data_IF_470925459697
#
_entry.id   IF_470925459697
#
_cell.length_a   1.000
_cell.length_b   1.000
_cell.length_c   1.000
_cell.angle_alpha   90.00
_cell.angle_beta   90.00
_cell.angle_gamma   90.00
#
_symmetry.space_group_name_H-M   'P 1'
#
loop_
_entity.id
_entity.type
_entity.pdbx_description
1 polymer ?
#
# COMPACT_ATOMS: atom_id res chain seq x y z
N UNK A 1 -19.47 4.79 -9.21
CA UNK A 1 -19.19 4.77 -7.51
C UNK A 1 -17.67 3.90 -7.43
N UNK A 2 -16.97 3.29 -6.32
CA UNK A 2 -15.64 3.04 -6.01
C UNK A 2 -15.71 2.52 -4.87
N UNK A 3 -14.87 2.11 -4.35
CA UNK A 3 -14.66 1.16 -2.96
C UNK A 3 -13.13 0.67 -2.93
N UNK A 4 -12.52 0.46 -1.93
CA UNK A 4 -11.28 -0.31 -1.23
C UNK A 4 -11.59 -1.42 0.28
N UNK A 5 -10.47 -2.14 0.27
CA UNK A 5 -10.82 -3.11 1.71
C UNK A 5 -9.51 -2.96 1.76
N UNK A 6 -9.68 -3.07 3.31
CA UNK A 6 -8.30 -2.76 3.85
C UNK A 6 -8.28 -4.39 4.65
N UNK A 7 -7.39 -5.16 5.12
CA UNK A 7 -6.79 -6.29 6.28
C UNK A 7 -5.84 -6.18 6.57
N UNK A 8 -5.67 -6.54 7.65
CA UNK A 8 -4.09 -6.94 8.34
C UNK A 8 -3.92 -7.54 7.61
N UNK A 9 -2.33 -7.89 7.15
CA UNK A 9 -1.11 -9.09 6.94
C UNK A 9 0.00 -8.77 7.15
N UNK A 10 0.73 -9.20 6.38
CA UNK A 10 2.03 -9.43 6.83
C UNK A 10 3.11 -9.13 5.39
N UNK A 11 4.38 -8.87 5.52
CA UNK A 11 5.26 -8.98 4.82
C UNK A 11 6.61 -9.77 5.31
N UNK A 12 7.16 -10.87 4.51
CA UNK A 12 8.31 -11.53 4.78
C UNK A 12 9.40 -10.97 4.22
N UNK A 13 10.55 -10.57 4.95
CA UNK A 13 11.84 -9.95 5.16
C UNK A 13 12.61 -10.25 3.63
N UNK A 14 12.23 -11.55 3.08
CA UNK A 14 12.73 -12.15 1.97
C UNK A 14 12.31 -11.29 0.63
N UNK A 15 11.34 -10.70 0.91
CA UNK A 15 10.04 -9.95 -0.25
C UNK A 15 10.26 -8.49 -0.18
N UNK A 16 10.77 -7.92 1.01
CA UNK A 16 10.64 -6.84 1.81
C UNK A 16 12.31 -5.58 0.89
N UNK A 17 12.09 -4.67 0.43
CA UNK A 17 13.67 -3.97 0.35
C UNK A 17 14.14 -3.53 1.37
N UNK A 18 15.07 -3.31 1.15
CA UNK A 18 16.22 -3.04 2.65
C UNK A 18 15.65 -1.90 3.25
N UNK A 19 15.08 -0.80 2.95
CA UNK A 19 14.79 -0.02 3.54
C UNK A 19 13.58 0.17 4.74
N UNK A 20 12.20 -0.90 4.09
CA UNK A 20 11.02 -1.23 5.13
C UNK A 20 11.44 -2.40 6.01
N UNK A 21 12.68 -3.24 5.66
CA UNK A 21 12.46 -4.73 6.61
C UNK A 21 13.43 -3.69 7.86
N UNK A 22 14.61 -3.14 7.79
CA UNK A 22 15.76 -2.34 8.81
C UNK A 22 14.76 -2.16 10.10
N UNK A 23 14.82 -2.58 11.46
CA UNK A 23 14.78 -2.66 12.56
C UNK A 23 12.92 -3.29 12.74
N UNK A 24 12.85 -4.12 11.76
CA UNK A 24 11.42 -4.44 11.56
C UNK A 24 11.51 -6.07 12.24
N UNK A 25 10.24 -6.90 13.05
CA UNK A 25 10.30 -7.95 13.16
C UNK A 25 9.91 -9.08 11.72
N UNK A 26 10.01 -10.33 11.30
CA UNK A 26 9.94 -11.14 10.59
C UNK A 26 8.70 -12.39 11.03
N UNK A 27 7.52 -11.86 9.97
CA UNK A 27 7.40 -11.12 9.19
C UNK A 27 6.86 -9.88 9.26
N UNK A 28 6.79 -8.50 8.36
CA UNK A 28 6.87 -7.07 9.13
C UNK A 28 5.28 -6.93 8.80
N UNK A 29 4.97 -6.16 10.25
CA UNK A 29 2.88 -5.78 9.43
C UNK A 29 2.73 -5.04 9.20
N UNK A 30 1.76 -5.06 8.00
CA UNK A 30 1.41 -4.66 7.13
C UNK A 30 -0.60 -4.20 7.11
N UNK A 31 -0.52 -3.55 6.31
CA UNK A 31 -2.08 -3.01 6.16
C UNK A 31 -2.10 -3.58 4.52
N UNK A 32 -3.64 -4.33 4.27
CA UNK A 32 -3.09 -4.82 3.05
C UNK A 32 -3.97 -3.94 1.97
N UNK A 33 -4.01 -3.86 1.51
CA UNK A 33 -5.35 -3.31 0.46
C UNK A 33 -5.45 -4.04 -0.90
N UNK A 34 -6.55 -5.08 -0.33
CA UNK A 34 -7.18 -6.51 -0.89
C UNK A 34 -7.90 -6.02 -2.11
N UNK A 35 -8.76 -5.17 -2.30
CA UNK A 35 -9.19 -4.31 -3.37
C UNK A 35 -9.35 -2.81 -3.53
N UNK A 36 -9.08 -2.42 -4.89
CA UNK A 36 -9.42 -0.96 -4.79
C UNK A 36 -10.06 -1.09 -6.55
N UNK A 37 -11.27 -0.46 -6.06
CA UNK A 37 -11.82 -0.59 -7.56
C UNK A 37 -12.81 0.92 -8.08
N UNK A 38 -13.03 0.98 -9.50
CA UNK A 38 -13.81 2.01 -9.54
C UNK A 38 -14.59 1.97 -10.85
N UNK A 39 -16.00 2.42 -10.42
CA UNK A 39 -16.75 2.30 -11.99
C UNK A 39 -16.48 2.67 -13.21
N UNK A 40 -16.85 2.31 -14.26
CA UNK A 40 -16.15 2.60 -15.49
C UNK A 40 -16.32 3.79 -15.99
N UNK A 41 -17.71 4.34 -15.68
CA UNK A 41 -17.99 5.59 -16.21
C UNK A 41 -17.25 6.92 -15.05
N UNK A 42 -16.99 6.35 -14.26
CA UNK A 42 -16.01 7.86 -13.22
C UNK A 42 -14.67 7.79 -13.16
N UNK A 43 -13.72 6.75 -14.37
CA UNK A 43 -12.56 6.12 -14.47
C UNK A 43 -11.66 7.52 -15.03
N UNK A 44 -10.61 7.82 -14.69
CA UNK A 44 -9.82 9.30 -15.49
C UNK A 44 -10.32 10.42 -15.16
N UNK A 45 -11.17 10.39 -13.82
CA UNK A 45 -11.47 11.87 -13.28
C UNK A 45 -10.96 11.85 -11.45
N UNK A 46 -9.96 11.49 -11.45
CA UNK A 46 -9.07 11.21 -10.13
C UNK A 46 -10.01 10.89 -9.00
N UNK A 47 -11.00 9.63 -9.25
CA UNK A 47 -11.64 9.05 -7.84
C UNK A 47 -10.77 8.11 -7.51
N UNK A 48 -9.98 7.53 -8.35
CA UNK A 48 -9.24 6.08 -7.80
C UNK A 48 -7.93 6.57 -7.16
N UNK A 49 -7.29 8.12 -7.10
CA UNK A 49 -6.34 8.43 -6.70
C UNK A 49 -7.24 9.19 -5.27
N UNK A 50 -8.31 9.34 -4.58
CA UNK A 50 -9.18 10.00 -4.42
C UNK A 50 -8.88 8.61 -3.24
N UNK A 51 -9.91 7.58 -3.37
CA UNK A 51 -9.94 6.34 -2.60
C UNK A 51 -8.69 6.00 -2.30
N UNK A 52 -7.48 5.86 -3.03
CA UNK A 52 -5.80 5.08 -2.92
C UNK A 52 -5.68 6.08 -1.35
N UNK A 53 -5.72 7.58 -1.95
CA UNK A 53 -5.16 8.74 -0.61
C UNK A 53 -6.29 8.22 0.48
N UNK A 54 -7.73 8.05 0.56
CA UNK A 54 -8.02 7.98 2.16
C UNK A 54 -7.69 6.68 2.50
N UNK A 55 -7.80 5.64 1.72
CA UNK A 55 -7.13 4.13 2.52
C UNK A 55 -5.79 4.37 3.06
N UNK A 56 -4.87 5.48 2.42
CA UNK A 56 -3.37 5.47 2.76
C UNK A 56 -3.55 5.96 4.67
N UNK A 57 -4.64 7.31 4.45
CA UNK A 57 -4.87 7.92 5.61
C UNK A 57 -5.24 7.14 6.53
N UNK A 58 -6.00 6.43 6.74
CA UNK A 58 -6.99 5.48 7.89
C UNK A 58 -6.02 4.57 8.01
N UNK A 59 -4.58 4.26 7.41
CA UNK A 59 -3.39 3.11 7.34
C UNK A 59 -2.89 3.87 8.38
N UNK A 60 -2.61 5.11 7.83
CA UNK A 60 -1.60 5.89 8.60
C UNK A 60 -1.85 6.25 10.33
N UNK A 61 -3.32 6.48 10.60
CA UNK A 61 -3.80 6.56 11.79
C UNK A 61 -4.10 5.39 12.50
N UNK A 62 -4.09 4.30 11.93
CA UNK A 62 -4.38 2.72 12.30
C UNK A 62 -2.95 2.71 12.97
N UNK A 63 -2.00 3.15 12.72
CA UNK A 63 -0.35 2.98 12.32
C UNK A 63 -0.03 3.66 13.89
N UNK A 64 -0.65 5.12 14.28
CA UNK A 64 -0.39 5.54 15.61
C UNK A 64 -0.92 4.30 16.70
N UNK A 65 -1.45 3.68 16.65
CA UNK A 65 -2.09 2.49 17.76
C UNK A 65 -2.20 1.33 17.98
N UNK A 66 -1.31 0.76 16.13
CA UNK A 66 -0.52 -0.61 16.06
C UNK A 66 0.22 -0.83 15.20
N UNK A 67 0.95 -1.60 15.76
CA UNK A 67 2.48 -1.96 14.51
C UNK A 67 2.04 -1.83 13.42
N UNK A 68 1.69 -0.60 12.36
CA UNK A 68 2.22 -1.02 11.04
C UNK A 68 3.00 -0.77 10.69
N UNK A 69 3.63 -1.31 9.90
CA UNK A 69 4.74 -0.75 8.56
C UNK A 69 4.77 0.30 7.98
N UNK A 70 3.45 -0.12 6.86
CA UNK A 70 3.00 0.83 5.73
C UNK A 70 1.85 0.00 4.78
N UNK A 71 1.59 0.27 4.07
CA UNK A 71 0.00 -0.62 3.13
C UNK A 71 1.29 -1.78 1.45
N UNK A 72 0.09 -2.61 2.17
CA UNK A 72 0.49 -4.12 0.90
C UNK A 72 -0.46 -3.67 -0.22
N UNK A 73 -0.01 -4.11 -1.37
CA UNK A 73 -0.81 -4.24 -2.91
C UNK A 73 -0.26 -5.53 -3.56
N UNK A 74 -1.09 -6.29 -4.28
CA UNK A 74 -0.96 -7.26 -4.89
C UNK A 74 -1.42 -6.73 -6.24
N UNK A 75 -0.86 -6.32 -7.08
CA UNK A 75 -1.61 -5.44 -8.20
C UNK A 75 -1.80 -6.78 -9.70
N UNK A 76 -3.05 -6.46 -9.72
CA UNK A 76 -3.83 -7.13 -10.75
C UNK A 76 -3.16 -7.55 -12.27
N UNK A 77 -2.18 -6.52 -12.27
CA UNK A 77 -1.82 -6.16 -13.95
C UNK A 77 -0.85 -5.04 -14.06
N UNK A 78 0.10 -4.65 -14.69
CA UNK A 78 0.96 -4.33 -15.19
C UNK A 78 0.59 -2.60 -15.42
N UNK A 79 -0.87 -2.52 -15.41
CA UNK A 79 -0.97 -1.40 -15.16
C UNK A 79 -1.33 -0.86 -13.95
N UNK A 80 -2.08 -1.62 -13.39
CA UNK A 80 -2.40 -1.15 -11.57
C UNK A 80 -1.12 -1.42 -11.15
N UNK A 81 -0.36 -2.03 -11.36
CA UNK A 81 1.39 -1.47 -10.91
C UNK A 81 1.75 -0.25 -11.40
N UNK A 82 1.70 0.31 -12.70
CA UNK A 82 2.24 1.33 -12.97
C UNK A 82 1.06 2.28 -12.52
N UNK A 83 -0.18 2.46 -11.67
CA UNK A 83 -0.45 3.12 -11.15
C UNK A 83 -0.32 3.05 -9.75
N UNK A 84 -0.19 2.20 -8.92
CA UNK A 84 0.70 1.90 -7.86
C UNK A 84 2.21 3.02 -7.72
N UNK A 85 2.96 2.82 -8.82
CA UNK A 85 4.40 3.43 -8.56
C UNK A 85 4.60 4.67 -8.47
N UNK A 86 3.20 5.11 -9.51
CA UNK A 86 3.12 6.87 -9.58
C UNK A 86 2.52 7.41 -8.55
N UNK A 87 2.13 6.34 -7.11
CA UNK A 87 1.97 6.93 -6.12
C UNK A 87 2.78 6.60 -4.92
N UNK A 88 3.63 6.69 -5.32
CA UNK A 88 4.93 5.94 -4.50
C UNK A 88 5.33 4.89 -4.12
N UNK A 89 4.24 4.11 -4.22
CA UNK A 89 4.65 2.50 -3.90
C UNK A 89 5.58 2.40 -4.74
N UNK A 90 6.72 1.09 -4.14
CA UNK A 90 8.05 0.30 -4.64
C UNK A 90 7.84 -0.83 -4.80
N UNK A 91 8.03 -1.58 -5.55
CA UNK A 91 8.01 -3.15 -5.83
C UNK A 91 8.67 -4.22 -4.81
N UNK A 92 8.38 -5.43 -4.47
CA UNK A 92 9.07 -6.31 -4.18
C UNK A 92 10.44 -6.56 -4.32
N UNK A 93 10.98 -7.03 -3.96
CA UNK A 93 12.58 -7.85 -4.49
C UNK A 93 12.32 -8.95 -5.19
N UNK A 94 11.47 -9.40 -4.84
CA UNK A 94 11.40 -11.09 -5.38
C UNK A 94 9.80 -11.31 -6.55
N UNK A 95 8.97 -9.77 -6.52
CA UNK A 95 8.01 -9.88 -7.00
C UNK A 95 7.53 -8.45 -7.82
N UNK A 96 7.56 -7.94 -8.68
CA UNK A 96 7.38 -6.71 -9.13
C UNK A 96 5.86 -6.33 -9.19
N UNK A 97 4.64 -6.92 -8.81
CA UNK A 97 3.27 -6.71 -8.72
C UNK A 97 2.68 -7.07 -7.33
N UNK A 98 3.82 -7.53 -7.09
CA UNK A 98 3.85 -7.03 -5.06
C UNK A 98 4.40 -5.40 -4.87
N UNK A 99 3.32 -4.69 -4.37
CA UNK A 99 4.12 -3.33 -3.95
C UNK A 99 3.91 -2.84 -2.48
N UNK A 100 4.53 -2.52 -2.32
CA UNK A 100 4.77 -1.66 -0.69
C UNK A 100 4.70 -0.60 -0.56
N UNK A 101 3.94 0.48 0.44
CA UNK A 101 4.13 2.34 0.68
C UNK A 101 4.14 2.25 2.13
N UNK A 102 5.26 2.62 2.40
CA UNK A 102 5.66 3.06 3.45
C UNK A 102 4.86 3.81 4.12
N UNK A 103 3.85 3.84 5.32
CA UNK A 103 3.84 4.85 6.15
C UNK A 103 4.15 5.68 7.48
N UNK A 104 5.63 4.87 7.69
CA UNK A 104 6.38 5.01 8.88
C UNK A 104 6.52 6.78 8.95
N UNK A 105 6.16 7.46 9.74
CA UNK A 105 5.86 8.66 10.02
C UNK A 105 6.74 9.78 9.25
N UNK A 106 5.97 10.68 8.24
CA UNK A 106 6.61 11.75 8.35
C UNK A 106 7.76 12.27 9.37
N UNK A 107 8.99 12.58 9.13
CA UNK A 107 8.97 13.56 9.95
C UNK A 107 8.65 14.95 9.62
N UNK A 108 8.18 15.27 10.50
CA UNK A 108 7.70 16.32 11.04
C UNK A 108 8.98 17.22 10.93
N UNK A 109 9.56 17.61 9.64
CA UNK A 109 9.92 19.36 10.01
C UNK A 109 9.05 20.03 9.32
#
# INVERSE_FOLDING_TARGET
>A
MGYYALASGALAHAESPGRIKRNMPDPIPMAVLGRLAIDRSMQGQGVGVALLQDAVLRVQQAASIMGIRGVLVHAISDEARAFYERHGFIPSVTNPLTLILSVAAGQVE
#
